data_IF_895161225239
#
_entry.id   IF_895161225239
#
_cell.length_a   1.000
_cell.length_b   1.000
_cell.length_c   1.000
_cell.angle_alpha   90.00
_cell.angle_beta   90.00
_cell.angle_gamma   90.00
#
_symmetry.space_group_name_H-M   'P 1'
#
loop_
_entity.id
_entity.type
_entity.pdbx_description
1 polymer ?
#
# COMPACT_ATOMS: atom_id res chain seq x y z
N UNK A 1 3.18 2.71 -62.86
CA UNK A 1 2.56 3.43 -61.79
C UNK A 1 2.41 2.23 -60.11
N UNK A 2 3.57 2.61 -59.15
CA UNK A 2 4.47 1.83 -58.02
C UNK A 2 3.17 3.00 -56.88
N UNK A 3 2.07 1.84 -56.75
CA UNK A 3 1.62 2.27 -55.33
C UNK A 3 2.07 1.60 -54.55
N UNK A 4 2.74 2.36 -53.57
CA UNK A 4 3.41 2.68 -52.19
C UNK A 4 2.39 2.60 -51.06
N UNK A 5 2.04 1.25 -50.54
CA UNK A 5 1.17 0.81 -49.10
C UNK A 5 1.95 1.76 -48.17
N UNK A 6 1.45 2.84 -47.51
CA UNK A 6 1.90 3.01 -46.43
C UNK A 6 1.42 2.30 -44.82
N UNK A 7 2.16 1.66 -44.56
CA UNK A 7 1.87 0.70 -43.21
C UNK A 7 1.73 1.43 -42.34
N UNK A 8 0.64 1.92 -41.52
CA UNK A 8 0.42 3.04 -40.63
C UNK A 8 0.79 1.84 -39.31
N UNK A 9 2.21 2.07 -38.53
CA UNK A 9 2.35 1.52 -37.54
C UNK A 9 1.53 2.07 -36.20
N UNK A 10 0.05 1.88 -35.71
CA UNK A 10 -0.11 2.21 -34.55
C UNK A 10 0.48 1.70 -33.08
N UNK A 11 1.04 2.48 -33.05
CA UNK A 11 1.74 2.13 -31.78
C UNK A 11 1.15 2.58 -30.54
N UNK A 12 0.17 1.01 -30.06
CA UNK A 12 0.20 1.17 -29.19
C UNK A 12 0.85 1.39 -27.61
N UNK A 13 0.65 2.41 -26.92
CA UNK A 13 1.30 3.19 -26.16
C UNK A 13 0.59 1.97 -24.68
N UNK A 14 1.56 1.03 -23.80
CA UNK A 14 0.81 0.52 -22.89
C UNK A 14 -0.15 1.67 -21.86
N UNK A 15 -1.26 2.23 -21.82
CA UNK A 15 -1.58 2.87 -20.84
C UNK A 15 -1.72 2.26 -19.32
N UNK A 16 -1.12 2.30 -18.84
CA UNK A 16 -0.92 1.70 -17.37
C UNK A 16 -2.10 2.47 -16.40
N UNK A 17 -3.31 1.77 -17.05
CA UNK A 17 -4.51 2.43 -16.07
C UNK A 17 -4.66 1.82 -14.48
N UNK A 18 -5.03 2.83 -13.60
CA UNK A 18 -5.32 2.22 -12.21
C UNK A 18 -5.15 0.78 -12.12
N UNK A 19 -5.26 -0.03 -11.94
CA UNK A 19 -5.42 -1.61 -11.47
C UNK A 19 -4.85 -1.86 -10.04
N UNK A 20 -5.69 -2.10 -9.35
CA UNK A 20 -5.47 -3.20 -7.97
C UNK A 20 -4.26 -3.94 -8.30
N UNK A 21 -3.67 -4.21 -7.48
CA UNK A 21 -2.74 -5.42 -7.52
C UNK A 21 -2.48 -6.29 -8.31
N UNK A 22 -1.91 -6.27 -9.57
CA UNK A 22 -2.50 -7.70 -10.40
C UNK A 22 -1.63 -8.92 -10.12
N UNK A 23 -2.29 -9.91 -9.99
CA UNK A 23 -1.67 -11.32 -9.42
C UNK A 23 -0.67 -11.50 -11.28
N UNK A 24 0.65 -11.09 -10.25
CA UNK A 24 0.77 -12.61 -8.88
C UNK A 24 1.41 -11.63 -8.07
N UNK A 25 1.20 -10.51 -8.01
CA UNK A 25 1.50 -9.31 -6.68
C UNK A 25 0.27 -9.52 -5.42
N UNK A 26 0.93 -9.20 -4.57
CA UNK A 26 0.32 -9.77 -3.05
C UNK A 26 0.28 -8.18 -2.86
N UNK A 27 -1.33 -7.69 -2.40
CA UNK A 27 -1.41 -6.68 -1.74
C UNK A 27 -1.09 -6.45 -0.70
N UNK A 28 -0.63 -5.31 -0.52
CA UNK A 28 -0.51 -4.87 1.27
C UNK A 28 -1.31 -3.74 1.87
N UNK A 29 -1.76 -2.98 1.00
CA UNK A 29 -3.08 -2.50 1.19
C UNK A 29 -3.66 -1.63 0.20
N UNK A 30 -4.92 -1.78 -0.45
CA UNK A 30 -5.39 -0.81 -1.40
C UNK A 30 -6.49 -0.60 -0.93
N UNK A 31 -7.24 0.72 -1.05
CA UNK A 31 -8.45 1.48 -0.67
C UNK A 31 -8.63 3.03 -2.36
N UNK A 32 -9.99 3.46 -1.76
CA UNK A 32 -10.39 4.78 -2.29
C UNK A 32 -10.44 5.61 -1.77
N UNK A 33 -10.55 6.81 -2.31
CA UNK A 33 -11.03 7.98 -1.80
C UNK A 33 -11.63 8.81 -2.63
N UNK A 34 -12.33 10.11 -1.78
CA UNK A 34 -13.31 10.76 -2.61
C UNK A 34 -14.63 10.20 -3.16
N UNK A 35 -14.72 9.18 -2.91
CA UNK A 35 -16.35 8.24 -3.51
C UNK A 35 -15.55 7.62 -4.32
N UNK A 36 -14.62 6.53 -4.47
CA UNK A 36 -14.13 6.17 -5.35
C UNK A 36 -13.41 6.54 -6.68
N UNK A 37 -13.31 8.24 -6.31
CA UNK A 37 -12.85 8.55 -8.04
C UNK A 37 -11.44 9.03 -7.96
N UNK A 38 -10.64 8.34 -6.80
CA UNK A 38 -9.02 8.28 -6.77
C UNK A 38 -9.01 6.86 -5.79
N UNK A 39 -7.52 6.42 -6.39
CA UNK A 39 -7.15 4.94 -5.32
C UNK A 39 -6.33 5.21 -4.83
N UNK A 40 -5.40 5.00 -4.03
CA UNK A 40 -3.97 3.89 -3.58
C UNK A 40 -3.66 2.64 -3.60
N UNK A 41 -2.70 2.14 -4.36
CA UNK A 41 -2.90 0.62 -4.40
C UNK A 41 -0.73 0.27 -4.11
N UNK A 42 -0.63 -0.08 -2.67
CA UNK A 42 0.36 -0.57 -2.16
C UNK A 42 0.65 -1.91 -2.50
N UNK A 43 1.95 -3.16 -3.33
CA UNK A 43 1.89 -4.02 -3.61
C UNK A 43 3.01 -4.47 -4.08
N UNK A 44 3.15 -6.26 -3.09
CA UNK A 44 4.65 -6.54 -3.02
C UNK A 44 4.81 -7.25 -4.63
N UNK A 45 6.01 -6.78 -5.40
CA UNK A 45 5.77 -7.90 -6.79
C UNK A 45 7.38 -8.44 -6.07
N UNK A 46 7.85 -9.56 -6.13
CA UNK A 46 8.60 -10.28 -5.59
C UNK A 46 9.78 -9.41 -4.60
N UNK A 47 10.53 -8.91 -4.63
CA UNK A 47 11.57 -8.24 -3.81
C UNK A 47 11.17 -6.15 -4.29
N UNK A 48 10.41 -6.26 -4.81
CA UNK A 48 10.45 -4.65 -5.22
C UNK A 48 8.43 -4.88 -4.50
N UNK A 49 8.69 -3.51 -3.77
CA UNK A 49 7.05 -2.42 -2.89
C UNK A 49 6.89 -1.56 -3.62
N UNK A 50 5.66 -1.33 -4.42
CA UNK A 50 5.43 -0.47 -4.70
C UNK A 50 4.17 0.50 -4.77
N UNK A 51 4.02 1.65 -4.81
CA UNK A 51 3.16 2.65 -4.08
C UNK A 51 2.44 3.46 -5.28
N UNK A 52 0.82 3.29 -5.76
CA UNK A 52 0.60 4.15 -6.99
C UNK A 52 -0.81 4.99 -6.23
N UNK A 53 -0.30 5.95 -6.62
CA UNK A 53 -1.47 6.76 -5.88
C UNK A 53 -2.72 7.72 -7.17
N UNK A 54 -3.96 8.08 -7.04
CA UNK A 54 -4.11 8.99 -7.92
C UNK A 54 -5.68 8.80 -8.73
N UNK A 55 -5.69 9.33 -9.86
CA UNK A 55 -7.57 8.79 -10.31
C UNK A 55 -7.65 7.66 -11.06
N UNK A 56 -8.34 6.41 -10.85
CA UNK A 56 -8.99 5.16 -11.32
C UNK A 56 -9.49 5.86 -12.75
N UNK A 57 -8.74 4.63 -13.59
CA UNK A 57 -8.96 4.76 -15.11
C UNK A 57 -8.20 5.87 -15.77
N UNK A 58 -7.13 6.57 -14.98
CA UNK A 58 -6.09 7.41 -15.71
C UNK A 58 -4.56 6.46 -14.76
N UNK A 59 -3.36 7.28 -16.14
CA UNK A 59 -2.11 6.82 -14.94
C UNK A 59 -1.97 7.03 -13.72
N UNK A 60 -1.28 6.49 -12.80
CA UNK A 60 -1.05 7.27 -11.81
C UNK A 60 -0.31 8.87 -11.77
N UNK A 61 -0.80 9.38 -10.58
CA UNK A 61 -0.75 10.84 -10.09
C UNK A 61 0.99 10.41 -9.46
N UNK A 62 1.49 9.08 -8.54
CA UNK A 62 2.25 9.12 -8.36
C UNK A 62 2.18 7.47 -8.47
N UNK A 63 3.71 7.64 -8.90
CA UNK A 63 4.33 5.69 -8.58
C UNK A 63 5.61 5.60 -8.48
N UNK A 64 5.17 5.03 -6.88
CA UNK A 64 7.38 4.81 -6.02
C UNK A 64 7.06 3.13 -5.91
N UNK A 65 8.50 3.18 -6.07
CA UNK A 65 8.84 1.91 -6.07
C UNK A 65 10.23 1.81 -5.04
N UNK A 66 10.27 1.61 -3.89
CA UNK A 66 11.62 0.57 -3.22
C UNK A 66 11.31 -0.67 -2.89
N UNK A 67 12.78 -1.50 -2.87
CA UNK A 67 13.49 -2.05 -2.79
C UNK A 67 12.69 -3.40 -1.51
N UNK A 68 12.26 -4.22 -1.21
CA UNK A 68 11.64 -4.90 -0.11
C UNK A 68 12.24 -5.15 0.99
N UNK A 69 13.49 -5.31 1.10
CA UNK A 69 14.76 -4.96 1.97
C UNK A 69 14.98 -3.61 2.62
N UNK A 70 14.93 -2.03 1.69
CA UNK A 70 14.83 -1.01 1.64
C UNK A 70 13.37 -0.39 2.88
N UNK A 71 11.98 -0.68 2.56
CA UNK A 71 10.88 -0.89 2.45
C UNK A 71 11.03 -0.19 4.07
N UNK A 72 10.62 1.23 4.63
CA UNK A 72 10.34 1.71 5.87
C UNK A 72 9.37 0.95 6.23
N UNK A 73 8.65 -0.57 6.85
CA UNK A 73 7.41 -0.88 7.26
C UNK A 73 7.86 -1.41 8.36
N UNK A 74 6.94 -1.06 9.29
CA UNK A 74 6.96 -1.29 11.14
C UNK A 74 5.61 -1.86 11.35
N UNK A 75 5.37 -3.17 11.79
CA UNK A 75 4.42 -4.02 11.70
C UNK A 75 4.01 -3.74 13.51
N UNK A 76 2.48 -4.29 13.69
CA UNK A 76 2.16 -4.46 15.04
C UNK A 76 3.19 -4.96 15.73
N UNK A 77 3.07 -3.86 17.25
CA UNK A 77 3.99 -4.97 18.27
C UNK A 77 3.28 -5.87 18.93
N UNK A 78 1.83 -6.22 18.20
CA UNK A 78 0.93 -7.29 19.36
C UNK A 78 0.59 -7.18 20.29
N UNK A 79 0.44 -5.51 20.62
CA UNK A 79 -0.10 -5.07 22.01
C UNK A 79 -1.09 -3.86 21.26
N UNK A 80 -2.19 -3.66 22.49
CA UNK A 80 -3.28 -2.49 22.27
C UNK A 80 -4.49 -3.61 21.12
N UNK A 81 -5.54 -2.49 21.29
CA UNK A 81 -6.96 -3.14 21.00
C UNK A 81 -6.69 -2.71 18.84
N UNK A 82 -6.59 -1.69 18.68
CA UNK A 82 -6.07 -1.50 17.48
C UNK A 82 -4.92 -1.89 16.95
N UNK A 83 -4.96 -2.90 15.78
CA UNK A 83 -3.81 -3.66 15.20
C UNK A 83 -3.68 -2.89 13.87
N UNK A 84 -2.29 -2.41 13.56
CA UNK A 84 -1.67 -1.83 12.68
C UNK A 84 -0.59 -2.04 11.51
N UNK A 85 -0.34 -1.39 10.65
CA UNK A 85 1.01 -1.89 10.25
C UNK A 85 1.02 -0.54 9.19
N UNK A 86 2.40 -0.36 9.22
CA UNK A 86 2.59 1.31 8.31
C UNK A 86 3.86 1.13 7.56
N UNK A 87 3.69 1.61 6.21
CA UNK A 87 4.98 1.50 5.07
C UNK A 87 5.07 3.15 4.92
N UNK A 88 6.41 3.48 5.03
CA UNK A 88 6.75 4.50 4.30
C UNK A 88 7.26 4.64 3.00
N UNK A 89 7.13 5.58 1.96
CA UNK A 89 7.38 5.91 0.24
C UNK A 89 7.91 7.35 0.37
N UNK A 90 9.22 7.50 -0.04
CA UNK A 90 9.94 8.79 -0.13
C UNK A 90 9.56 9.48 -1.39
N UNK A 91 9.26 10.43 -1.69
CA UNK A 91 9.50 11.10 -2.89
C UNK A 91 10.43 12.79 -2.54
N UNK A 92 11.45 12.79 -2.99
CA UNK A 92 12.46 14.02 -2.00
C UNK A 92 11.97 14.18 -0.82
N UNK A 93 12.11 15.35 -0.78
CA UNK A 93 11.17 15.83 0.58
C UNK A 93 9.99 15.23 1.55
N UNK A 94 9.34 14.91 0.66
CA UNK A 94 7.76 14.29 0.95
C UNK A 94 7.82 12.93 1.35
N UNK A 95 6.99 12.09 2.17
CA UNK A 95 7.05 11.13 2.63
C UNK A 95 5.42 10.59 2.29
N UNK A 96 5.09 9.74 2.05
CA UNK A 96 3.80 8.58 2.44
C UNK A 96 3.56 7.97 3.38
N UNK A 97 3.28 8.05 4.28
CA UNK A 97 3.46 6.92 5.37
C UNK A 97 1.87 5.95 5.18
N UNK A 98 1.46 5.48 4.68
CA UNK A 98 0.00 4.09 4.29
C UNK A 98 0.28 3.57 5.23
N UNK A 99 -0.95 3.35 5.89
CA UNK A 99 -1.36 2.79 7.33
C UNK A 99 -2.87 2.04 7.09
N UNK A 100 -2.32 0.57 7.00
CA UNK A 100 -3.81 -0.32 7.29
C UNK A 100 -4.18 -0.52 9.07
N UNK A 101 -5.08 -0.53 9.15
CA UNK A 101 -5.89 -0.29 10.81
C UNK A 101 -7.32 -1.80 10.88
N UNK A 102 -6.83 -1.95 12.00
CA UNK A 102 -7.90 -3.11 12.29
C UNK A 102 -8.47 -3.02 14.17
N UNK A 103 -9.35 -2.36 14.02
CA UNK A 103 -9.80 -1.89 15.03
C UNK A 103 -10.73 -3.22 15.41
N UNK A 104 -10.27 -4.17 17.36
CA UNK A 104 -10.87 -5.51 17.38
C UNK A 104 -11.68 -4.13 18.16
N UNK A 105 -13.70 -4.65 18.11
CA UNK A 105 -14.44 -4.57 18.97
C UNK A 105 -14.94 -5.29 19.81
N UNK A 106 -14.78 -5.10 20.59
CA UNK A 106 -15.53 -6.02 22.10
C UNK A 106 -16.47 -5.52 22.82
N UNK A 107 -17.80 -6.58 22.72
CA UNK A 107 -18.89 -6.17 23.68
C UNK A 107 -18.95 -7.12 25.19
N UNK A 108 -19.30 -6.84 25.80
CA UNK A 108 -19.71 -7.07 27.14
C UNK A 108 -20.64 -8.36 27.08
N UNK A 109 -21.29 -8.15 26.02
CA UNK A 109 -22.96 -9.23 25.38
C UNK A 109 -21.82 -10.53 24.83
N UNK A 110 -22.31 -11.39 25.30
CA UNK A 110 -21.83 -12.56 23.97
C UNK A 110 -22.53 -13.20 22.83
N UNK A 111 -23.49 -12.24 22.75
CA UNK A 111 -24.36 -12.52 21.64
C UNK A 111 -24.32 -11.16 20.47
N UNK A 112 -23.21 -10.45 21.05
CA UNK A 112 -23.09 -9.21 20.00
C UNK A 112 -22.52 -9.25 18.97
N UNK A 113 -22.92 -9.10 17.93
CA UNK A 113 -21.86 -9.12 16.14
C UNK A 113 -20.88 -8.24 16.23
N UNK A 114 -19.66 -8.51 16.54
CA UNK A 114 -18.53 -7.42 16.30
C UNK A 114 -17.77 -7.51 15.68
N UNK A 115 -17.78 -7.27 14.18
CA UNK A 115 -17.20 -7.51 13.23
C UNK A 115 -15.97 -6.32 13.14
N UNK A 116 -14.60 -6.75 12.92
CA UNK A 116 -14.19 -5.53 13.45
C UNK A 116 -13.87 -4.61 12.48
N UNK A 117 -13.30 -3.58 12.81
CA UNK A 117 -13.56 -2.02 11.52
C UNK A 117 -12.11 -2.17 11.38
N UNK A 118 -12.30 -2.08 9.67
CA UNK A 118 -10.88 -1.70 8.68
C UNK A 118 -10.81 -0.63 8.62
N UNK A 119 -9.93 0.32 8.65
CA UNK A 119 -9.39 1.36 8.12
C UNK A 119 -8.19 1.60 7.39
N UNK A 120 -7.96 2.82 6.22
CA UNK A 120 -6.52 2.61 6.09
C UNK A 120 -6.78 4.52 5.73
N UNK A 121 -5.43 4.42 5.72
CA UNK A 121 -4.83 6.16 5.52
C UNK A 121 -3.76 6.15 5.34
N UNK A 122 -3.42 8.03 4.54
CA UNK A 122 -2.12 8.01 3.73
C UNK A 122 -2.13 9.38 4.59
N UNK A 123 -0.64 9.41 5.65
CA UNK A 123 -0.28 10.46 6.21
C UNK A 123 0.70 11.35 5.08
N UNK A 124 0.87 12.72 4.89
CA UNK A 124 1.75 13.04 3.49
C UNK A 124 2.23 14.14 5.00
N UNK A 125 3.50 13.81 4.64
CA UNK A 125 4.24 14.39 5.45
C UNK A 125 5.86 15.19 4.85
N UNK A 126 6.17 16.38 5.41
CA UNK A 126 7.35 17.07 4.82
C UNK A 126 8.36 18.04 5.86
N UNK A 127 9.40 17.55 5.77
CA UNK A 127 10.22 18.32 6.91
C UNK A 127 9.83 17.65 8.57
N UNK A 128 9.35 17.11 8.54
CA UNK A 128 8.79 16.68 9.71
C UNK A 128 6.91 17.07 10.31
N UNK A 129 7.13 17.65 9.74
CA UNK A 129 5.12 18.44 9.73
C UNK A 129 4.16 17.14 9.10
N UNK A 130 2.96 16.98 9.32
CA UNK A 130 1.77 16.35 8.08
C UNK A 130 1.86 17.46 7.62
N UNK A 131 1.45 17.67 6.36
CA UNK A 131 0.67 18.18 5.50
C UNK A 131 -0.81 17.89 5.03
N UNK A 132 -1.34 16.58 5.58
CA UNK A 132 -2.54 16.19 4.41
C UNK A 132 -2.42 14.38 5.36
N UNK A 133 -3.40 14.37 6.08
CA UNK A 133 -4.00 13.04 6.09
C UNK A 133 -5.19 12.52 5.09
N UNK A 134 -4.78 11.80 4.17
CA UNK A 134 -6.26 10.80 3.65
C UNK A 134 -7.10 9.66 3.82
N UNK A 135 -7.94 10.24 4.13
CA UNK A 135 -8.71 8.81 4.89
C UNK A 135 -9.26 8.05 3.72
N UNK A 136 -9.01 6.49 4.13
CA UNK A 136 -10.27 5.63 2.94
C UNK A 136 -11.54 6.01 2.60
N UNK A 137 -12.09 5.66 1.50
CA UNK A 137 -13.48 5.29 1.62
C UNK A 137 -13.90 4.66 2.67
N UNK A 138 -15.22 4.59 3.14
CA UNK A 138 -15.68 3.54 3.98
C UNK A 138 -15.70 2.20 3.06
N UNK A 139 -15.67 0.69 3.67
CA UNK A 139 -15.84 -0.35 3.10
C UNK A 139 -15.21 -0.12 1.71
N UNK A 140 -14.16 0.85 0.97
CA UNK A 140 -12.77 0.41 0.40
C UNK A 140 -11.94 -0.19 0.73
N UNK A 141 -11.43 -0.65 1.67
CA UNK A 141 -10.04 -0.88 2.38
C UNK A 141 -9.83 -2.08 2.11
N UNK A 142 -9.05 -3.13 1.60
CA UNK A 142 -8.25 -4.27 1.30
C UNK A 142 -6.87 -4.31 2.13
N UNK A 143 -6.62 -4.38 3.13
CA UNK A 143 -5.70 -4.82 3.74
C UNK A 143 -4.90 -6.17 4.75
N UNK A 144 -3.63 -6.93 4.06
CA UNK A 144 -3.26 -7.92 4.15
C UNK A 144 -1.61 -8.04 5.29
N UNK A 145 -2.96 -7.77 6.79
CA UNK A 145 -2.13 -7.44 8.23
C UNK A 145 -1.68 -8.75 8.72
N UNK A 146 -0.40 -8.70 8.51
CA UNK A 146 0.42 -10.02 9.10
C UNK A 146 1.10 -11.13 7.90
N UNK A 147 1.22 -10.56 6.73
CA UNK A 147 1.21 -11.48 5.46
C UNK A 147 1.60 -10.23 4.57
N UNK A 148 1.76 -10.63 3.04
CA UNK A 148 2.31 -9.92 2.02
C UNK A 148 3.68 -9.30 2.47
N UNK A 149 3.84 -7.89 2.56
CA UNK A 149 5.22 -7.27 2.89
C UNK A 149 6.10 -8.13 4.34
N UNK A 150 5.21 -8.20 5.25
CA UNK A 150 6.13 -9.27 6.36
C UNK A 150 7.29 -10.73 5.66
N UNK A 151 5.83 -11.55 4.94
CA UNK A 151 6.35 -12.13 4.37
C UNK A 151 7.36 -12.05 3.80
N UNK A 152 7.06 -10.84 2.74
CA UNK A 152 8.85 -10.49 1.60
C UNK A 152 9.93 -10.07 2.17
N UNK A 153 9.70 -9.25 3.44
CA UNK A 153 10.44 -9.09 3.86
C UNK A 153 11.77 -10.02 4.82
N UNK A 154 10.52 -11.26 4.84
CA UNK A 154 11.09 -12.71 6.22
C UNK A 154 12.06 -13.45 5.02
N UNK A 155 11.19 -13.50 3.81
CA UNK A 155 11.66 -14.21 2.23
C UNK A 155 13.36 -13.85 2.31
N UNK A 156 13.21 -12.30 1.91
CA UNK A 156 14.54 -11.45 1.90
C UNK A 156 15.59 -11.62 3.34
N UNK A 157 15.41 -12.75 3.52
CA UNK A 157 16.38 -12.71 5.02
C UNK A 157 16.25 -11.81 6.22
N UNK A 158 14.99 -11.07 6.65
CA UNK A 158 15.34 -10.21 7.35
C UNK A 158 14.11 -10.49 8.45
N UNK A 159 14.23 -9.92 9.74
CA UNK A 159 13.77 -10.27 10.58
C UNK A 159 13.37 -9.10 11.67
N UNK A 160 12.00 -8.87 12.29
CA UNK A 160 12.44 -7.81 12.84
C UNK A 160 12.45 -7.88 14.31
N UNK A 161 13.17 -6.74 14.63
CA UNK A 161 12.93 -6.55 15.83
C UNK A 161 12.39 -5.67 16.90
N UNK A 162 11.26 -6.38 17.32
CA UNK A 162 10.14 -5.56 18.64
C UNK A 162 10.80 -4.86 19.72
N UNK A 163 11.90 -5.17 19.80
CA UNK A 163 12.22 -4.59 21.45
C UNK A 163 12.77 -3.17 20.50
N UNK A 164 14.24 -2.88 19.49
CA UNK A 164 14.33 -1.88 18.72
C UNK A 164 13.50 -1.54 17.88
N UNK A 165 12.42 -1.63 17.63
CA UNK A 165 11.52 -1.40 16.18
C UNK A 165 11.94 -1.12 15.30
N UNK A 166 12.47 -2.42 14.63
CA UNK A 166 13.61 -1.92 13.14
C UNK A 166 13.44 -3.58 12.54
N UNK A 167 13.68 -3.65 11.11
CA UNK A 167 14.46 -4.58 10.80
C UNK A 167 15.48 -4.63 10.56
N UNK A 168 16.36 -6.03 11.01
CA UNK A 168 17.56 -6.66 10.38
C UNK A 168 17.78 -7.97 9.56
N UNK A 169 19.00 -7.88 9.02
CA UNK A 169 19.43 -9.35 9.00
C UNK A 169 19.16 -10.32 9.58
N UNK A 170 18.24 -11.20 9.54
CA UNK A 170 18.30 -12.57 10.33
C UNK A 170 19.70 -13.41 10.75
N UNK A 171 20.40 -12.98 11.39
CA UNK A 171 21.45 -14.01 12.54
C UNK A 171 21.73 -15.21 11.83
#
# INVERSE_FOLDING_TARGET
MRKIAAVLALLTAPQTAFATCATPQDTFLSCTFSNGQKAVDVCVDGDMLTYRFGHIGKAPDLDLSVPVVDAEYIPWPGIGRAIWETVTFHNGKTSYEVAGVIDRKFSDDENAENPPAIHGLINVNEGGETLATLECDPGSVDFAYGGSLYDAKTAAGQCYDLEEQRWESCQ
#
